data_IF_303634432702
#
_entry.id   IF_303634432702
#
_cell.length_a   1.000
_cell.length_b   1.000
_cell.length_c   1.000
_cell.angle_alpha   90.00
_cell.angle_beta   90.00
_cell.angle_gamma   90.00
#
_symmetry.space_group_name_H-M   'P 1'
#
loop_
_entity.id
_entity.type
_entity.pdbx_description
1 polymer ?
#
# COMPACT_ATOMS: atom_id res chain seq x y z
N UNK A 1 -9.54 -8.91 -17.33
CA UNK A 1 -9.09 -8.33 -16.30
C UNK A 1 -7.54 -7.15 -16.37
N UNK A 2 -7.54 -6.27 -15.61
CA UNK A 2 -6.82 -5.01 -16.28
C UNK A 2 -5.66 -5.74 -15.87
N UNK A 3 -4.37 -5.49 -16.40
CA UNK A 3 -3.02 -6.11 -15.91
C UNK A 3 -2.25 -4.38 -14.67
N UNK A 4 -2.98 -3.66 -14.62
CA UNK A 4 -2.70 -2.03 -13.62
C UNK A 4 -3.12 -2.51 -12.07
N UNK A 5 -4.48 -3.27 -11.98
CA UNK A 5 -4.88 -3.34 -10.53
C UNK A 5 -5.72 -4.93 -10.53
N UNK A 6 -5.85 -5.26 -9.36
CA UNK A 6 -6.68 -6.26 -9.40
C UNK A 6 -7.84 -5.85 -7.48
N UNK A 7 -9.08 -5.74 -8.25
CA UNK A 7 -10.22 -5.80 -7.72
C UNK A 7 -10.68 -7.22 -6.44
N UNK A 8 -11.08 -7.10 -5.31
CA UNK A 8 -11.41 -8.20 -4.33
C UNK A 8 -12.49 -7.39 -3.92
N UNK A 9 -13.68 -7.95 -3.54
CA UNK A 9 -14.92 -7.89 -2.87
C UNK A 9 -15.82 -6.95 -3.62
N UNK A 10 -16.37 -6.24 -3.01
CA UNK A 10 -17.61 -4.84 -3.56
C UNK A 10 -17.53 -3.98 -2.94
N UNK A 11 -17.24 -2.97 -3.39
CA UNK A 11 -17.63 -1.69 -3.12
C UNK A 11 -18.88 -1.53 -2.77
N UNK A 12 -18.92 -0.21 -1.54
CA UNK A 12 -19.97 -0.33 -1.54
C UNK A 12 -20.19 1.12 0.03
N UNK A 13 -21.18 1.96 -0.37
CA UNK A 13 -21.57 3.25 0.19
C UNK A 13 -21.68 2.91 1.41
N UNK A 14 -20.48 4.18 2.03
CA UNK A 14 -20.45 4.02 3.74
C UNK A 14 -19.63 2.85 4.16
N UNK A 15 -18.93 1.95 3.23
CA UNK A 15 -18.22 1.31 3.42
C UNK A 15 -16.72 1.11 3.73
N UNK A 16 -16.11 0.60 3.71
CA UNK A 16 -14.41 0.27 4.51
C UNK A 16 -13.68 0.14 2.76
N UNK A 17 -12.80 1.00 1.70
CA UNK A 17 -12.21 0.48 0.97
C UNK A 17 -11.08 0.33 1.23
N UNK A 18 -10.34 -0.77 0.86
CA UNK A 18 -8.84 -0.84 0.96
C UNK A 18 -8.17 -1.21 -0.21
N UNK A 19 -6.94 -0.04 0.08
CA UNK A 19 -5.99 0.44 -1.08
C UNK A 19 -4.86 -0.11 -0.78
N UNK A 20 -4.45 -1.32 -1.82
CA UNK A 20 -2.60 -1.18 -1.68
C UNK A 20 -1.99 -1.18 -2.61
N UNK A 21 -1.30 -0.21 -3.16
CA UNK A 21 -0.57 0.50 -4.13
C UNK A 21 0.90 -0.84 -4.99
N UNK A 22 1.68 -1.58 -3.79
CA UNK A 22 2.31 -2.74 -3.38
C UNK A 22 2.37 -4.12 -3.53
N UNK A 23 0.49 -4.47 -3.76
CA UNK A 23 0.28 -5.73 -3.79
C UNK A 23 0.96 -6.83 -4.65
N UNK A 24 1.62 -6.75 -5.46
CA UNK A 24 1.79 -7.65 -6.59
C UNK A 24 3.88 -7.35 -6.90
N UNK A 25 4.35 -8.60 -6.90
CA UNK A 25 5.63 -8.60 -7.62
C UNK A 25 6.02 -9.17 -9.11
N UNK A 26 4.71 -8.57 -9.93
CA UNK A 26 4.67 -8.96 -11.66
C UNK A 26 4.91 -8.42 -12.34
N UNK A 27 6.13 -8.48 -13.01
CA UNK A 27 6.77 -7.99 -14.25
C UNK A 27 5.93 -8.07 -15.84
N UNK A 28 5.43 -7.78 -16.43
CA UNK A 28 5.36 -8.19 -17.83
C UNK A 28 5.86 -8.69 -18.86
N UNK A 29 5.73 -9.91 -19.55
CA UNK A 29 6.65 -10.45 -20.07
C UNK A 29 7.71 -9.67 -21.19
N UNK A 30 6.98 -8.51 -21.08
CA UNK A 30 7.47 -7.39 -22.57
C UNK A 30 8.38 -5.96 -21.79
N UNK A 31 8.53 -6.24 -20.22
CA UNK A 31 9.51 -5.32 -19.61
C UNK A 31 10.59 -6.41 -19.08
N UNK A 32 11.96 -5.60 -19.55
CA UNK A 32 12.86 -6.23 -19.04
C UNK A 32 13.22 -5.59 -18.13
N UNK A 33 13.46 -5.60 -16.59
CA UNK A 33 13.77 -4.44 -15.47
C UNK A 33 15.82 -4.81 -15.58
N UNK A 34 15.95 -5.47 -15.96
CA UNK A 34 17.91 -5.90 -16.26
C UNK A 34 17.98 -5.80 -14.56
N UNK A 35 17.63 -7.09 -13.99
CA UNK A 35 17.75 -6.99 -12.17
C UNK A 35 17.45 -8.85 -12.38
N UNK A 36 18.33 -9.27 -11.13
CA UNK A 36 18.02 -10.64 -11.13
C UNK A 36 16.37 -11.07 -10.73
N UNK A 37 15.85 -12.05 -11.23
CA UNK A 37 14.70 -12.19 -10.88
C UNK A 37 14.45 -12.45 -9.62
N UNK A 38 15.51 -13.09 -8.71
CA UNK A 38 15.10 -13.06 -7.28
C UNK A 38 14.67 -12.16 -6.71
N UNK A 39 14.81 -10.88 -6.65
CA UNK A 39 14.67 -9.52 -6.35
C UNK A 39 13.16 -9.29 -6.20
N UNK A 40 12.31 -9.53 -7.31
CA UNK A 40 11.24 -9.57 -6.92
C UNK A 40 10.44 -10.51 -5.93
N UNK A 41 10.97 -11.05 -5.18
CA UNK A 41 10.46 -11.44 -4.32
C UNK A 41 10.93 -10.27 -2.58
N UNK A 42 11.89 -9.72 -3.00
CA UNK A 42 12.26 -8.72 -2.43
C UNK A 42 11.57 -7.20 -1.83
N UNK A 43 11.34 -6.57 -0.73
CA UNK A 43 10.45 -5.35 -0.31
C UNK A 43 10.56 -4.52 -1.43
N UNK A 44 11.69 -4.39 -2.29
CA UNK A 44 12.12 -3.21 -3.34
C UNK A 44 10.85 -3.30 -4.50
N UNK A 45 10.79 -4.86 -4.23
CA UNK A 45 9.51 -5.28 -5.43
C UNK A 45 8.21 -5.06 -5.10
N UNK A 46 7.65 -5.72 -3.88
CA UNK A 46 5.97 -5.62 -3.62
C UNK A 46 6.42 -5.74 -2.18
N UNK A 47 5.15 -5.41 -1.28
CA UNK A 47 5.09 -5.30 0.19
C UNK A 47 4.73 -6.42 0.40
N UNK A 48 5.22 -7.13 1.26
CA UNK A 48 5.17 -8.85 1.41
C UNK A 48 3.96 -9.02 2.59
N UNK A 49 3.46 -10.22 2.10
CA UNK A 49 2.00 -10.24 3.14
C UNK A 49 0.57 -9.41 2.77
N UNK A 50 1.10 -8.22 1.91
CA UNK A 50 0.01 -7.31 1.71
C UNK A 50 -1.69 -7.55 0.96
N UNK A 51 -0.93 -8.28 0.04
CA UNK A 51 -2.18 -9.16 -0.76
C UNK A 51 -3.02 -10.00 -0.30
N UNK A 52 -2.32 -10.93 0.82
CA UNK A 52 -2.80 -11.83 1.31
C UNK A 52 -3.74 -11.50 2.68
N UNK A 53 -3.03 -10.24 3.47
CA UNK A 53 -3.79 -9.64 4.88
C UNK A 53 -5.19 -9.01 3.92
N UNK A 54 -4.90 -8.36 2.67
CA UNK A 54 -5.85 -7.60 2.44
C UNK A 54 -7.27 -8.49 1.81
N UNK A 55 -6.63 -10.31 1.47
CA UNK A 55 -7.94 -11.11 0.77
C UNK A 55 -8.90 -11.30 2.31
N UNK A 56 -8.00 -11.50 3.14
CA UNK A 56 -8.39 -11.77 4.68
C UNK A 56 -9.65 -11.27 5.05
N UNK A 57 -8.53 -9.81 4.86
CA UNK A 57 -9.82 -8.83 5.22
C UNK A 57 -11.17 -8.34 4.86
N UNK A 58 -11.33 -9.06 3.20
CA UNK A 58 -12.12 -9.20 2.68
C UNK A 58 -13.03 -10.31 3.08
N UNK A 59 -12.57 -11.43 3.03
CA UNK A 59 -13.36 -12.28 3.45
C UNK A 59 -13.63 -12.42 4.63
N UNK A 60 -13.44 -12.04 5.58
CA UNK A 60 -13.78 -12.35 7.33
C UNK A 60 -14.09 -10.79 7.60
N UNK A 61 -15.25 -10.10 6.35
CA UNK A 61 -16.23 -8.53 6.13
C UNK A 61 -15.95 -7.79 7.17
N UNK A 62 -13.90 -7.58 7.01
CA UNK A 62 -13.42 -6.14 8.04
C UNK A 62 -13.63 -5.28 7.15
N UNK A 63 -13.19 -5.71 5.79
CA UNK A 63 -13.45 -4.13 4.59
C UNK A 63 -14.42 -4.82 3.51
N UNK A 64 -15.12 -3.73 2.88
CA UNK A 64 -16.22 -4.33 1.67
C UNK A 64 -15.40 -4.87 0.86
N UNK A 65 -14.14 -4.46 0.37
CA UNK A 65 -13.35 -4.12 -1.05
C UNK A 65 -11.85 -3.90 -0.75
N UNK A 66 -11.21 -4.55 -1.42
CA UNK A 66 -9.68 -3.84 -1.75
C UNK A 66 -9.12 -4.05 -3.07
N UNK A 67 -8.24 -2.77 -3.84
CA UNK A 67 -8.24 -2.56 -4.94
C UNK A 67 -6.34 -2.49 -4.89
N UNK A 68 -6.09 -3.79 -5.33
CA UNK A 68 -4.53 -3.87 -4.94
C UNK A 68 -3.48 -3.33 -6.99
N UNK A 69 -2.80 -3.11 -6.13
CA UNK A 69 -1.38 -2.82 -7.42
C UNK A 69 -1.29 -4.20 -8.40
N UNK A 70 -1.53 -4.11 -9.55
CA UNK A 70 -1.41 -5.21 -10.31
C UNK A 70 0.42 -5.82 -10.94
N UNK A 71 0.91 -4.94 -11.16
CA UNK A 71 2.49 -5.01 -11.21
C UNK A 71 3.63 -4.56 -9.92
N UNK A 72 4.53 -4.90 -10.28
CA UNK A 72 5.33 -4.76 -9.09
C UNK A 72 6.03 -3.15 -9.06
N UNK A 73 6.19 -2.30 -7.67
CA UNK A 73 6.19 -0.91 -7.68
C UNK A 73 8.00 -0.89 -8.48
N UNK A 74 8.65 -1.79 -8.80
CA UNK A 74 9.51 -1.19 -9.63
C UNK A 74 9.24 -1.68 -11.15
N UNK A 75 8.12 -1.94 -11.70
CA UNK A 75 6.86 -1.37 -13.39
C UNK A 75 6.95 0.07 -12.91
N UNK A 76 6.57 0.48 -12.08
CA UNK A 76 5.49 1.55 -11.72
C UNK A 76 5.20 1.86 -9.99
N UNK A 77 5.72 2.97 -9.50
CA UNK A 77 5.23 2.82 -8.54
C UNK A 77 4.24 4.09 -8.25
N UNK A 78 2.78 3.39 -7.93
CA UNK A 78 1.97 3.55 -7.69
C UNK A 78 1.18 4.78 -6.44
N UNK A 79 2.79 4.70 -5.72
CA UNK A 79 1.87 5.45 -4.36
C UNK A 79 3.34 6.82 -4.56
N UNK A 80 3.50 7.19 -5.99
CA UNK A 80 4.66 8.40 -6.00
C UNK A 80 3.92 9.28 -7.12
N UNK A 81 4.10 10.47 -7.09
CA UNK A 81 3.41 11.74 -7.30
C UNK A 81 4.02 10.88 -9.19
N UNK A 82 2.93 11.40 -10.35
CA UNK A 82 2.93 11.11 -11.46
C UNK A 82 4.33 11.55 -12.05
N UNK A 83 4.65 12.69 -11.97
CA UNK A 83 6.09 13.40 -12.20
C UNK A 83 7.32 13.43 -11.80
N UNK A 84 6.93 12.31 -10.12
CA UNK A 84 8.22 12.29 -9.56
C UNK A 84 8.96 11.55 -10.23
N UNK A 85 10.31 11.56 -10.07
CA UNK A 85 11.84 10.43 -10.71
C UNK A 85 11.31 9.00 -10.29
N UNK A 86 11.19 9.19 -8.85
CA UNK A 86 10.48 7.73 -8.28
C UNK A 86 9.37 6.60 -8.74
N UNK A 87 8.63 7.85 -9.55
CA UNK A 87 7.21 6.85 -10.03
C UNK A 87 8.30 5.69 -10.80
N UNK A 88 8.97 5.67 -11.15
CA UNK A 88 9.63 4.62 -12.44
C UNK A 88 11.23 4.95 -11.27
N UNK A 89 11.45 3.71 -10.07
CA UNK A 89 12.79 3.86 -9.65
C UNK A 89 13.86 3.56 -10.47
N UNK A 90 14.97 4.02 -10.71
CA UNK A 90 15.99 3.45 -11.50
C UNK A 90 17.36 2.80 -10.39
N UNK A 91 16.44 3.14 -8.84
CA UNK A 91 17.41 2.18 -7.82
C UNK A 91 16.49 1.97 -6.95
N UNK A 92 16.24 0.80 -6.34
CA UNK A 92 15.98 1.12 -4.57
C UNK A 92 16.96 -0.07 -4.08
N UNK A 93 16.83 0.29 -2.70
CA UNK A 93 17.94 0.09 -1.76
C UNK A 93 18.94 -0.65 -1.76
N UNK A 94 19.81 -0.25 -2.67
CA UNK A 94 21.05 0.01 -3.21
C UNK A 94 21.34 -1.38 -4.37
N UNK A 95 20.08 -1.77 -4.88
CA UNK A 95 20.11 -2.35 -6.33
C UNK A 95 19.78 -1.22 -7.70
N UNK A 96 20.65 -1.79 -8.66
CA UNK A 96 19.99 -0.58 -9.76
C UNK A 96 19.41 -1.58 -10.28
N UNK A 97 18.43 -0.47 -11.38
CA UNK A 97 17.39 -0.95 -12.37
C UNK A 97 16.99 -0.59 -13.67
N UNK A 98 17.94 -0.82 -14.12
CA UNK A 98 18.38 -0.31 -15.33
C UNK A 98 17.34 -0.18 -16.76
N UNK A 99 16.54 -1.06 -16.85
CA UNK A 99 15.03 -1.21 -17.46
C UNK A 99 14.31 0.19 -17.31
N UNK A 100 14.71 0.69 -16.68
CA UNK A 100 13.52 2.17 -15.95
C UNK A 100 14.63 3.31 -16.62
N UNK A 101 15.65 2.88 -16.93
CA UNK A 101 16.24 4.27 -17.52
C UNK A 101 15.83 4.34 -18.99
N UNK A 102 14.50 5.28 -19.22
CA UNK A 102 13.96 4.99 -20.27
C UNK A 102 13.85 6.67 -20.48
N UNK A 103 13.59 6.97 -22.04
CA UNK A 103 13.36 8.34 -22.24
C UNK A 103 11.91 8.84 -22.03
N UNK A 104 11.77 9.55 -22.70
CA UNK A 104 10.26 10.43 -22.13
C UNK A 104 8.75 9.45 -22.90
N UNK A 105 9.27 9.13 -24.38
CA UNK A 105 8.37 8.41 -24.81
C UNK A 105 7.84 6.71 -23.69
N UNK A 106 9.06 6.22 -23.62
CA UNK A 106 8.74 4.81 -22.88
C UNK A 106 8.19 5.06 -21.26
N UNK A 107 8.56 6.16 -20.53
CA UNK A 107 7.94 6.99 -19.30
C UNK A 107 6.46 6.65 -19.39
N UNK A 108 6.17 7.31 -20.69
CA UNK A 108 4.28 7.81 -20.79
C UNK A 108 4.00 6.59 -21.26
N UNK A 109 4.72 5.66 -21.72
CA UNK A 109 3.71 4.75 -22.03
C UNK A 109 3.61 3.62 -21.05
N UNK A 110 4.88 3.88 -20.07
CA UNK A 110 4.55 2.87 -19.12
C UNK A 110 3.62 3.75 -17.98
N UNK A 111 3.15 4.64 -18.01
CA UNK A 111 2.39 5.76 -17.18
C UNK A 111 0.98 5.61 -17.24
N UNK A 112 1.29 5.74 -19.11
CA UNK A 112 -0.62 5.26 -19.90
C UNK A 112 -1.05 3.64 -19.17
N UNK A 113 -0.44 3.16 -19.70
CA UNK A 113 -0.10 1.42 -19.03
C UNK A 113 -0.61 0.74 -18.07
N UNK A 114 0.27 1.47 -16.85
CA UNK A 114 -0.59 0.89 -15.07
C UNK A 114 -1.05 2.29 -14.23
N UNK A 115 -0.05 3.27 -14.70
CA UNK A 115 -0.37 4.55 -13.59
C UNK A 115 -1.95 4.45 -13.59
N UNK A 116 -1.90 5.41 -14.91
CA UNK A 116 -3.19 6.00 -14.48
C UNK A 116 -4.35 5.14 -14.48
N UNK A 117 -4.12 3.85 -15.25
CA UNK A 117 -5.39 3.12 -15.43
C UNK A 117 -6.11 2.21 -13.76
N UNK A 118 -4.61 2.27 -12.77
CA UNK A 118 -4.91 1.97 -11.50
C UNK A 118 -5.45 2.82 -11.07
N UNK A 119 -4.88 4.23 -10.90
CA UNK A 119 -6.08 5.54 -10.04
C UNK A 119 -6.73 5.80 -10.66
N UNK A 120 -7.51 5.89 -11.87
CA UNK A 120 -8.66 5.98 -12.63
C UNK A 120 -9.94 4.99 -11.95
N UNK A 121 -9.62 3.55 -11.81
CA UNK A 121 -10.08 2.76 -11.12
C UNK A 121 -10.61 2.86 -9.48
N UNK A 122 -9.47 3.44 -9.09
CA UNK A 122 -9.65 4.03 -7.34
C UNK A 122 -10.94 5.10 -7.85
N UNK A 123 -10.36 5.77 -8.41
CA UNK A 123 -11.32 7.18 -8.55
C UNK A 123 -12.75 6.83 -9.07
N UNK A 124 -13.12 6.21 -9.91
CA UNK A 124 -14.05 5.65 -10.64
C UNK A 124 -15.20 4.49 -9.23
N UNK A 125 -14.34 3.24 -8.63
CA UNK A 125 -14.88 3.01 -7.75
C UNK A 125 -15.28 4.07 -6.69
N UNK A 126 -14.31 5.37 -6.00
CA UNK A 126 -14.75 6.20 -5.36
C UNK A 126 -16.68 6.87 -5.59
N UNK A 127 -16.25 7.33 -6.70
CA UNK A 127 -17.11 8.47 -7.35
C UNK A 127 -18.77 7.52 -7.14
N UNK A 128 -18.56 5.76 -7.47
CA UNK A 128 -19.78 5.11 -7.43
C UNK A 128 -20.22 4.77 -6.20
N UNK A 129 -19.28 4.37 -5.13
CA UNK A 129 -19.61 4.21 -3.85
C UNK A 129 -18.64 4.44 -2.59
N UNK A 130 -19.27 5.73 -2.31
CA UNK A 130 -18.30 6.77 -1.51
C UNK A 130 -18.09 6.08 -0.40
N UNK A 131 -16.89 5.66 0.06
CA UNK A 131 -16.60 4.88 1.51
C UNK A 131 -16.64 5.98 2.48
N UNK A 132 -17.02 5.16 3.55
CA UNK A 132 -16.91 5.91 4.89
C UNK A 132 -15.37 6.55 5.82
N UNK A 133 -14.28 5.61 4.66
CA UNK A 133 -12.95 5.59 4.94
C UNK A 133 -12.28 4.77 4.25
N UNK A 134 -11.33 5.15 4.03
CA UNK A 134 -9.97 4.32 3.28
C UNK A 134 -8.65 3.59 4.12
N UNK A 135 -8.59 2.69 3.97
CA UNK A 135 -7.50 1.62 4.66
C UNK A 135 -6.61 1.60 3.64
N UNK A 136 -5.16 2.42 3.81
CA UNK A 136 -3.50 2.00 2.83
C UNK A 136 -2.95 0.81 3.52
N UNK A 137 -2.78 -0.02 3.19
CA UNK A 137 -2.32 -1.22 3.65
C UNK A 137 -0.66 -1.37 2.73
N UNK A 138 0.18 -1.33 3.10
CA UNK A 138 1.77 -1.54 2.80
C UNK A 138 2.61 -2.49 3.90
N UNK A 139 3.76 -2.90 3.70
CA UNK A 139 4.60 -3.68 4.70
C UNK A 139 5.77 -3.22 4.28
N UNK A 140 6.90 -3.31 5.46
CA UNK A 140 8.20 -2.43 5.30
C UNK A 140 9.09 -3.67 5.95
N UNK A 141 10.04 -3.77 5.46
CA UNK A 141 11.38 -4.25 5.77
C UNK A 141 12.05 -3.79 7.26
N UNK A 142 11.75 -4.91 8.40
CA UNK A 142 12.64 -4.62 9.57
C UNK A 142 14.18 -3.83 9.30
N UNK A 143 14.95 -4.05 8.43
CA UNK A 143 15.79 -3.71 8.08
C UNK A 143 16.32 -3.21 6.28
N UNK A 144 17.27 -1.96 6.26
CA UNK A 144 17.62 -1.57 5.11
C UNK A 144 19.04 -2.60 4.60
N UNK A 145 19.21 -2.41 3.72
CA UNK A 145 20.83 -3.38 2.91
C UNK A 145 21.35 -1.86 3.12
N UNK A 146 21.00 -0.74 2.59
CA UNK A 146 21.73 0.66 2.68
C UNK A 146 22.13 0.83 3.61
N UNK A 147 21.23 0.85 4.85
CA UNK A 147 21.01 1.42 6.40
C UNK A 147 20.74 0.29 6.94
N UNK A 148 21.66 -0.84 7.09
CA UNK A 148 21.38 -1.73 8.53
C UNK A 148 21.12 -1.68 9.62
N UNK A 149 22.35 -0.34 10.22
CA UNK A 149 22.17 0.81 11.21
C UNK A 149 20.80 1.16 11.44
N UNK A 150 19.93 1.78 10.89
CA UNK A 150 18.56 2.17 11.21
C UNK A 150 17.25 0.85 11.60
N UNK A 151 17.39 0.96 13.27
CA UNK A 151 16.69 0.04 14.16
C UNK A 151 15.13 0.54 13.24
N UNK A 152 14.45 -0.39 12.81
CA UNK A 152 12.86 -0.68 13.31
C UNK A 152 12.12 -1.24 13.87
N UNK A 153 12.15 -0.96 14.55
CA UNK A 153 11.63 -1.89 15.69
C UNK A 153 10.20 -2.35 16.22
N UNK A 154 9.14 -1.21 15.32
CA UNK A 154 7.95 -0.83 14.83
C UNK A 154 7.34 -2.24 14.12
N UNK A 155 6.34 -3.02 15.05
CA UNK A 155 5.55 -4.46 14.90
C UNK A 155 4.70 -3.54 13.22
N UNK A 156 4.39 -2.58 13.31
CA UNK A 156 3.19 -1.23 12.48
C UNK A 156 3.22 -0.64 12.56
N UNK A 157 3.09 0.19 11.58
CA UNK A 157 3.60 1.84 11.89
C UNK A 157 1.58 2.05 11.39
N UNK A 158 1.47 3.52 11.71
CA UNK A 158 0.37 4.36 11.51
C UNK A 158 0.66 5.57 10.44
N UNK A 159 0.42 5.85 9.57
CA UNK A 159 0.69 6.87 8.55
C UNK A 159 -0.51 7.67 8.54
N UNK A 160 -0.42 9.11 8.24
CA UNK A 160 -0.78 9.93 7.92
C UNK A 160 -0.70 11.66 7.50
N UNK A 161 -1.09 12.36 6.92
CA UNK A 161 -0.69 13.63 6.26
C UNK A 161 -1.54 15.18 7.07
N UNK A 162 -2.32 15.09 6.42
CA UNK A 162 -3.11 16.02 6.68
C UNK A 162 -4.25 16.07 7.92
N UNK A 163 -4.40 14.78 7.06
CA UNK A 163 -5.79 14.06 7.42
C UNK A 163 -5.58 13.26 8.94
N UNK A 164 -5.69 13.87 10.02
CA UNK A 164 -5.09 12.97 11.23
C UNK A 164 -6.48 12.42 12.41
N UNK A 165 -8.00 12.64 11.78
CA UNK A 165 -8.74 11.82 12.32
C UNK A 165 -8.87 10.76 12.87
N UNK A 166 -8.37 9.57 12.16
CA UNK A 166 -8.58 8.58 12.57
C UNK A 166 -7.29 7.67 13.53
N UNK A 167 -5.89 8.19 13.03
CA UNK A 167 -4.58 8.05 13.46
C UNK A 167 -4.74 7.64 14.87
N UNK A 168 -4.83 8.25 15.94
CA UNK A 168 -4.70 8.47 17.52
C UNK A 168 -5.84 6.85 17.63
N UNK A 169 -6.78 7.05 17.40
CA UNK A 169 -7.72 5.81 17.60
C UNK A 169 -7.28 4.25 16.94
N UNK A 170 -6.67 4.22 15.88
CA UNK A 170 -5.63 3.32 15.26
C UNK A 170 -4.62 2.90 15.98
N UNK A 171 -3.84 3.81 16.21
CA UNK A 171 -2.85 3.75 17.24
C UNK A 171 -2.83 3.16 18.19
N UNK A 172 -4.03 3.69 19.24
CA UNK A 172 -4.66 2.82 20.68
C UNK A 172 -5.12 1.63 20.45
N UNK A 173 -5.56 1.22 19.01
CA UNK A 173 -6.46 0.04 18.87
C UNK A 173 -5.01 -1.37 18.72
N UNK A 174 -4.19 -0.74 17.89
CA UNK A 174 -3.27 -1.41 17.21
C UNK A 174 -2.17 -2.21 19.00
N UNK A 175 -1.87 -1.03 19.55
CA UNK A 175 -1.71 -0.93 21.04
C UNK A 175 -2.45 -1.83 22.11
N UNK A 176 -3.49 -1.90 21.78
CA UNK A 176 -4.19 -2.82 22.98
C UNK A 176 -4.43 -4.41 22.50
N UNK A 177 -3.89 -4.25 21.25
CA UNK A 177 -3.34 -5.52 20.47
C UNK A 177 -1.80 -6.25 20.71
N UNK A 178 -1.73 -5.74 21.61
CA UNK A 178 0.18 -5.54 21.85
C UNK A 178 1.37 -5.75 20.70
N UNK A 179 0.86 -4.71 19.90
CA UNK A 179 1.66 -4.26 19.06
C UNK A 179 2.44 -3.25 19.54
N UNK A 180 3.54 -3.00 19.39
CA UNK A 180 4.90 -1.80 19.45
C UNK A 180 4.41 -1.07 17.73
N UNK A 181 3.51 -0.09 18.45
CA UNK A 181 3.43 0.89 17.28
C UNK A 181 4.15 1.89 17.25
N UNK A 182 4.31 2.29 15.70
CA UNK A 182 5.40 3.64 15.33
C UNK A 182 4.25 4.53 14.81
N UNK A 183 4.35 5.83 15.70
CA UNK A 183 3.41 6.89 14.62
C UNK A 183 4.40 7.78 13.77
N UNK A 184 3.85 7.40 12.57
CA UNK A 184 4.80 7.97 11.60
C UNK A 184 6.15 7.63 11.19
N UNK A 185 6.00 5.89 11.62
CA UNK A 185 7.33 5.44 11.86
C UNK A 185 7.20 4.08 11.16
N UNK A 186 8.03 3.47 10.17
CA UNK A 186 9.32 3.76 9.64
C UNK A 186 9.40 5.02 8.70
N UNK A 187 8.16 5.02 8.34
CA UNK A 187 7.98 6.19 7.01
C UNK A 187 6.64 7.02 7.77
N UNK A 188 7.14 8.45 7.15
CA UNK A 188 5.78 9.41 7.23
C UNK A 188 4.68 9.90 6.41
N UNK A 189 3.61 10.07 6.51
CA UNK A 189 2.61 10.20 5.62
C UNK A 189 2.80 11.51 4.84
N UNK A 190 3.39 12.24 5.83
CA UNK A 190 3.64 13.70 5.39
C UNK A 190 4.88 14.30 3.99
N UNK A 191 5.55 13.00 3.73
CA UNK A 191 6.65 12.73 2.99
C UNK A 191 6.21 11.14 1.85
N UNK A 192 5.57 10.64 2.23
CA UNK A 192 5.27 9.43 1.55
C UNK A 192 3.99 9.22 1.31
N UNK A 193 3.13 9.56 0.73
CA UNK A 193 1.45 9.17 0.81
C UNK A 193 0.83 9.38 -0.51
N UNK A 194 1.12 9.51 -1.70
CA UNK A 194 0.65 10.28 -3.07
C UNK A 194 -0.76 9.58 -3.40
N UNK A 195 -0.79 8.33 -3.09
CA UNK A 195 -2.20 7.45 -3.63
C UNK A 195 -3.35 8.29 -2.25
N UNK A 196 -2.82 8.41 -1.17
CA UNK A 196 -3.80 8.55 -0.03
C UNK A 196 -4.17 10.07 -0.23
N UNK A 197 -2.95 10.61 -0.66
CA UNK A 197 -3.25 12.73 -0.73
C UNK A 197 -4.41 12.76 -2.04
N UNK A 198 -4.13 11.75 -3.06
CA UNK A 198 -4.91 11.90 -4.25
C UNK A 198 -6.32 11.71 -4.16
N UNK A 199 -6.73 10.40 -3.44
CA UNK A 199 -8.03 9.85 -3.35
C UNK A 199 -8.80 9.81 -1.92
N UNK A 200 -8.05 10.27 -0.87
CA UNK A 200 -8.59 10.25 0.04
C UNK A 200 -8.85 11.72 0.81
N UNK A 201 -7.11 11.95 0.99
CA UNK A 201 -7.36 13.83 1.13
C UNK A 201 -7.65 14.83 0.41
N UNK A 202 -7.94 14.37 -0.78
CA UNK A 202 -8.23 15.36 -2.17
C UNK A 202 -9.87 15.51 -2.02
N UNK A 203 -10.26 14.23 -1.87
CA UNK A 203 -11.94 14.19 -1.36
C UNK A 203 -12.51 14.40 0.03
N UNK A 204 -11.49 14.79 1.11
CA UNK A 204 -11.74 14.88 2.54
C UNK A 204 -12.50 13.70 2.96
N UNK A 205 -12.36 12.37 2.56
CA UNK A 205 -12.72 10.69 3.00
C UNK A 205 -11.64 11.13 3.96
N UNK A 206 -12.09 9.77 5.32
CA UNK A 206 -11.25 9.74 6.56
C UNK A 206 -10.39 8.24 5.54
N UNK A 207 -9.23 8.31 6.14
CA UNK A 207 -8.21 7.52 6.33
C UNK A 207 -7.16 6.81 7.23
N UNK A 208 -6.67 5.71 7.14
CA UNK A 208 -5.53 5.17 7.97
C UNK A 208 -4.48 4.72 6.55
N UNK A 209 -3.31 4.87 6.91
CA UNK A 209 -2.07 4.20 6.36
C UNK A 209 -1.64 3.10 7.33
N UNK A 210 -1.54 2.24 6.94
CA UNK A 210 -0.86 0.96 7.70
C UNK A 210 0.61 0.35 7.17
N UNK A 211 1.65 0.02 7.90
CA UNK A 211 2.81 -0.49 7.86
C UNK A 211 3.18 -1.68 8.18
N UNK A 212 2.80 -2.82 7.94
CA UNK A 212 2.87 -3.58 8.34
C UNK A 212 4.89 -4.34 8.74
N UNK A 213 5.40 -4.61 9.50
CA UNK A 213 6.45 -5.21 9.22
C UNK A 213 6.58 -6.49 9.17
N UNK A 214 7.21 -6.59 7.36
CA UNK A 214 7.36 -7.93 6.78
C UNK A 214 7.48 -9.17 7.29
N UNK A 215 8.14 -9.42 8.09
CA UNK A 215 8.91 -10.20 9.32
C UNK A 215 7.56 -11.16 9.81
N UNK A 216 6.32 -10.13 9.91
CA UNK A 216 5.59 -11.03 10.58
C UNK A 216 4.44 -10.70 9.99
N UNK A 217 4.53 -10.79 8.72
CA UNK A 217 3.33 -10.98 7.84
C UNK A 217 3.97 -11.73 6.65
N UNK A 218 4.97 -12.52 6.56
CA UNK A 218 5.61 -13.13 5.74
C UNK A 218 4.93 -14.76 5.41
N UNK A 219 4.43 -15.31 6.67
CA UNK A 219 3.60 -16.74 6.36
C UNK A 219 2.17 -16.39 6.41
N UNK A 220 1.39 -17.68 6.21
CA UNK A 220 -0.27 -17.72 6.70
C UNK A 220 -0.71 -17.35 7.95
N UNK A 221 0.02 -17.53 9.23
CA UNK A 221 -0.46 -17.74 10.29
C UNK A 221 -0.08 -16.20 10.84
N UNK A 222 0.96 -15.58 10.33
CA UNK A 222 1.40 -13.85 10.41
C UNK A 222 0.53 -13.56 10.12
N UNK A 223 -0.17 -13.74 8.60
CA UNK A 223 -0.87 -12.80 7.82
C UNK A 223 -2.20 -12.74 8.23
N UNK A 224 -2.46 -14.19 9.11
CA UNK A 224 -4.14 -14.59 9.37
C UNK A 224 -4.32 -13.71 11.14
N UNK A 225 -3.16 -13.72 12.06
CA UNK A 225 -2.94 -12.89 13.05
C UNK A 225 -3.13 -11.15 12.55
N UNK A 226 -2.09 -10.78 11.89
CA UNK A 226 -2.29 -9.57 11.36
C UNK A 226 -3.86 -8.75 10.54
N UNK A 227 -4.53 -9.90 10.02
CA UNK A 227 -5.79 -9.34 9.53
C UNK A 227 -6.60 -9.42 10.52
N UNK A 228 -6.65 -9.98 11.76
CA UNK A 228 -7.84 -9.99 12.78
C UNK A 228 -7.33 -9.17 13.70
N UNK A 229 -6.42 -8.61 13.60
CA UNK A 229 -5.74 -7.31 14.67
C UNK A 229 -6.41 -6.06 13.48
N UNK A 230 -6.07 -6.08 12.11
CA UNK A 230 -6.51 -5.08 12.16
C UNK A 230 -8.12 -4.86 11.58
N UNK A 231 -8.59 -6.11 11.68
CA UNK A 231 -10.37 -6.16 11.80
C UNK A 231 -10.44 -5.46 12.91
N UNK A 232 -9.85 -5.92 13.65
CA UNK A 232 -10.74 -5.01 15.39
C UNK A 232 -10.10 -3.10 14.98
N UNK A 233 -9.01 -2.86 14.61
CA UNK A 233 -9.09 -1.56 14.58
C UNK A 233 -9.91 -0.64 13.51
N UNK A 234 -10.68 -1.40 12.36
CA UNK A 234 -10.76 -0.94 11.83
C UNK A 234 -12.64 -0.48 12.44
N UNK A 235 -12.99 -1.77 12.98
CA UNK A 235 -13.83 -1.82 13.95
C UNK A 235 -13.77 -0.81 15.02
N UNK A 236 -12.91 -0.26 15.45
CA UNK A 236 -13.04 0.76 16.75
C UNK A 236 -12.91 2.03 16.03
N UNK A 237 -12.17 2.10 14.70
CA UNK A 237 -11.84 3.54 14.05
C UNK A 237 -13.23 4.11 13.63
N UNK A 238 -13.69 2.71 12.83
CA UNK A 238 -15.53 3.15 12.24
C UNK A 238 -16.41 3.70 13.08
N UNK A 239 -16.33 3.52 14.24
CA UNK A 239 -17.15 3.76 15.82
C UNK A 239 -16.84 5.40 15.54
N UNK A 240 -15.77 6.20 15.17
CA UNK A 240 -15.75 7.57 15.49
C UNK A 240 -16.03 8.57 14.68
N UNK A 241 -16.65 7.78 13.38
CA UNK A 241 -16.45 8.62 12.30
C UNK A 241 -18.07 9.08 12.44
N UNK A 242 -18.73 9.10 12.77
CA UNK A 242 -20.38 9.20 13.27
C UNK A 242 -20.24 10.59 13.88
#
# INVERSE_FOLDING_TARGET
MSEAWRQIGEARTGGILLIADHASAHVPRDIDLGIDPALLANHIAIDIGVAEVAALLVEGGAVDAAILGGVSRLVVDCNREEDAPGVLPIASDGHAIPGNALDDAGREARLARFYRPYHDHIEATIAAHWPAMILSLHSFTPSLETHPEQARPWHVGVLYNEDERLSAAAIAALEAEGLNVGDQQPYSGKQLNATMNRHAEGNAIPYVGIEMRQDLVGDAAGQALFAKRLAKMCKKVTLNIG
#
